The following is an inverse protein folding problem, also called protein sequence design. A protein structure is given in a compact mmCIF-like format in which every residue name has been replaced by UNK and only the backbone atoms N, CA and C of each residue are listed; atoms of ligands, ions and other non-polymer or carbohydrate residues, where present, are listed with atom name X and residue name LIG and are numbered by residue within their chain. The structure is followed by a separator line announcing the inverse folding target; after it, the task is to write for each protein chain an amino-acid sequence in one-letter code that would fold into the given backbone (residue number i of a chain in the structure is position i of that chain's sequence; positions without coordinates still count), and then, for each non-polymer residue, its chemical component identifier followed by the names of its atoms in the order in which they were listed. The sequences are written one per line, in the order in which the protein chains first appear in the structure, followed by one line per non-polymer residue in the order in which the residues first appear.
data_IF_739850754581
#
_entry.id   IF_739850754581
#
_cell.length_a   1.000
_cell.length_b   1.000
_cell.length_c   1.000
_cell.angle_alpha   90.00
_cell.angle_beta   90.00
_cell.angle_gamma   90.00
#
_symmetry.space_group_name_H-M   'P 1'
#
loop_
_entity.id
_entity.type
_entity.pdbx_description
1 polymer ?
#
# COMPACT_ATOMS: atom_id res chain seq x y z
N UNK A 1 3.25 -5.47 26.29
CA UNK A 1 4.19 -5.53 26.41
C UNK A 1 5.03 -3.80 25.44
N UNK A 2 5.94 -3.48 25.91
CA UNK A 2 6.60 -1.93 25.40
C UNK A 2 6.83 -2.30 23.72
N UNK A 3 5.97 -1.16 23.24
CA UNK A 3 6.71 -1.12 21.78
C UNK A 3 8.27 -0.99 21.15
N UNK A 4 8.58 -1.79 20.07
CA UNK A 4 10.30 -1.81 19.95
C UNK A 4 10.17 -1.77 18.60
N UNK A 5 10.35 -0.85 18.03
CA UNK A 5 11.42 -0.42 16.72
C UNK A 5 12.16 -0.81 16.31
N UNK A 6 11.95 -1.66 15.19
CA UNK A 6 13.30 -2.67 15.07
C UNK A 6 14.41 -1.42 14.13
N UNK A 7 16.05 -1.60 14.43
CA UNK A 7 16.83 -1.08 13.24
C UNK A 7 17.46 -1.12 12.48
N UNK A 8 17.34 -2.66 12.37
CA UNK A 8 17.43 -3.54 10.78
C UNK A 8 16.67 -2.89 9.60
N UNK A 9 17.83 -2.70 8.64
CA UNK A 9 17.04 -2.41 7.25
C UNK A 9 17.44 -3.60 6.50
N UNK A 10 16.09 -3.74 5.75
CA UNK A 10 16.13 -5.00 4.45
C UNK A 10 16.86 -4.93 3.81
N UNK A 11 17.17 -5.92 3.53
CA UNK A 11 18.31 -5.90 2.50
C UNK A 11 17.45 -7.49 0.97
N UNK A 12 18.51 -6.92 -0.17
CA UNK A 12 17.80 -7.70 -1.36
C UNK A 12 18.42 -8.96 -1.20
N UNK A 13 19.34 -9.86 0.20
CA UNK A 13 19.64 -11.34 -0.30
C UNK A 13 18.70 -11.77 1.60
N UNK A 14 17.74 -10.71 1.84
CA UNK A 14 16.92 -11.25 2.94
C UNK A 14 15.81 -12.64 2.74
N UNK A 15 15.49 -13.44 3.32
CA UNK A 15 14.61 -14.21 3.05
C UNK A 15 14.44 -14.70 1.96
N UNK A 16 12.48 -14.50 1.19
CA UNK A 16 12.37 -14.87 -0.17
C UNK A 16 13.01 -13.80 -1.13
N UNK A 17 13.38 -12.25 -0.86
CA UNK A 17 13.53 -11.48 -2.00
C UNK A 17 14.28 -12.04 -2.80
N UNK A 18 15.29 -12.46 -2.70
CA UNK A 18 16.56 -12.82 -4.36
C UNK A 18 15.25 -13.82 -5.20
N UNK A 19 14.72 -14.62 -4.71
CA UNK A 19 13.68 -15.54 -5.46
C UNK A 19 12.87 -14.66 -6.12
N UNK A 20 11.72 -14.33 -5.22
CA UNK A 20 10.92 -13.17 -5.88
C UNK A 20 11.33 -12.34 -6.99
N UNK A 21 12.81 -11.49 -6.42
CA UNK A 21 13.28 -10.66 -7.70
C UNK A 21 13.84 -11.41 -9.15
N UNK A 22 14.24 -12.78 -8.71
CA UNK A 22 15.06 -13.82 -10.23
C UNK A 22 13.57 -14.19 -11.05
N UNK A 23 12.46 -14.52 -10.01
CA UNK A 23 11.07 -14.74 -11.29
C UNK A 23 10.80 -13.30 -11.88
N UNK A 24 10.82 -12.16 -11.14
CA UNK A 24 10.55 -11.03 -11.77
C UNK A 24 11.06 -10.58 -13.08
N UNK A 25 12.76 -10.82 -13.18
CA UNK A 25 13.22 -10.61 -14.05
C UNK A 25 12.89 -11.86 -15.06
N UNK A 26 13.05 -13.01 -14.75
CA UNK A 26 12.80 -13.87 -15.52
C UNK A 26 11.03 -13.51 -16.58
N UNK A 27 10.17 -13.38 -15.48
CA UNK A 27 9.18 -13.14 -16.62
C UNK A 27 9.11 -12.13 -17.51
N UNK A 28 9.90 -10.92 -16.76
CA UNK A 28 9.68 -9.64 -17.85
C UNK A 28 11.14 -10.24 -18.85
N UNK A 29 11.82 -10.46 -19.31
CA UNK A 29 12.59 -11.36 -20.52
C UNK A 29 11.68 -11.70 -20.91
N UNK A 30 11.01 -13.35 -20.33
CA UNK A 30 9.95 -13.72 -21.28
C UNK A 30 8.56 -13.30 -21.98
N UNK A 31 8.34 -11.87 -21.61
CA UNK A 31 6.64 -11.86 -21.67
C UNK A 31 7.42 -10.10 -21.42
N UNK A 32 8.30 -9.58 -22.26
CA UNK A 32 8.31 -8.37 -21.97
C UNK A 32 7.22 -6.83 -22.60
N UNK A 33 6.14 -7.29 -23.45
CA UNK A 33 4.73 -6.57 -23.95
C UNK A 33 4.35 -6.68 -22.74
N UNK A 34 4.09 -7.27 -21.35
CA UNK A 34 3.34 -7.15 -20.62
C UNK A 34 3.84 -6.70 -19.28
N UNK A 35 3.17 -5.71 -18.67
CA UNK A 35 3.05 -4.62 -17.81
C UNK A 35 3.36 -5.64 -16.63
N UNK A 36 4.45 -5.49 -15.52
CA UNK A 36 4.05 -6.18 -14.41
C UNK A 36 4.05 -5.01 -13.33
N UNK A 37 3.07 -5.68 -12.50
CA UNK A 37 2.47 -5.03 -11.14
C UNK A 37 3.20 -5.63 -9.72
N UNK A 38 4.02 -4.72 -9.42
CA UNK A 38 4.16 -4.98 -8.11
C UNK A 38 3.53 -4.98 -7.08
N UNK A 39 3.13 -5.54 -6.07
CA UNK A 39 2.65 -5.37 -4.66
C UNK A 39 3.17 -5.61 -3.62
N UNK A 40 3.48 -3.99 -2.65
CA UNK A 40 4.29 -4.26 -1.77
C UNK A 40 3.01 -3.90 -0.77
N UNK A 41 3.70 -4.41 0.39
CA UNK A 41 2.66 -4.70 1.77
C UNK A 41 3.11 -2.55 2.44
N UNK A 42 1.80 -2.40 2.62
CA UNK A 42 1.50 -0.90 2.83
C UNK A 42 2.04 -1.18 4.12
N UNK A 43 2.98 0.14 4.62
CA UNK A 43 3.23 0.46 5.94
C UNK A 43 2.48 0.31 6.95
N UNK A 44 1.15 0.66 7.39
CA UNK A 44 0.44 0.10 8.24
C UNK A 44 0.25 -1.04 8.40
N UNK A 45 -0.31 -2.31 7.50
CA UNK A 45 -0.44 -3.63 7.93
C UNK A 45 1.35 -3.66 7.98
N UNK A 46 2.22 -3.33 7.60
CA UNK A 46 3.56 -4.08 7.98
C UNK A 46 4.22 -3.73 9.53
N UNK A 47 3.66 -2.37 9.54
CA UNK A 47 3.40 -2.24 10.99
C UNK A 47 3.08 -2.67 12.42
N UNK A 48 1.32 -3.52 11.68
CA UNK A 48 0.05 -4.14 12.36
C UNK A 48 1.05 -5.48 12.40
N UNK A 49 2.04 -6.75 11.77
CA UNK A 49 1.97 -7.90 11.37
C UNK A 49 3.76 -7.50 12.62
N UNK A 50 4.55 -6.78 12.45
CA UNK A 50 5.57 -6.60 13.91
C UNK A 50 4.85 -6.57 15.18
N UNK A 51 3.62 -5.51 14.94
CA UNK A 51 3.35 -5.01 16.56
C UNK A 51 2.05 -5.95 17.41
N UNK A 52 1.17 -6.88 15.57
CA UNK A 52 -0.09 -7.57 16.61
C UNK A 52 -0.94 -6.76 16.45
N UNK A 53 -1.81 -7.04 16.71
CA UNK A 53 -3.71 -6.18 17.17
C UNK A 53 -3.38 -5.17 18.14
N UNK A 54 -2.34 -4.81 18.89
CA UNK A 54 -1.89 -4.27 20.59
C UNK A 54 -1.79 -2.92 19.09
N UNK A 55 -1.35 -2.70 18.23
CA UNK A 55 -1.03 -1.47 17.51
C UNK A 55 -2.64 -0.27 17.37
N UNK A 56 -3.42 -1.18 17.54
CA UNK A 56 -4.76 -0.40 17.66
C UNK A 56 -5.22 0.56 19.00
N UNK A 57 -4.48 -0.01 19.90
CA UNK A 57 -4.49 0.16 21.21
C UNK A 57 -3.04 1.50 21.56
N UNK A 58 -2.09 0.64 20.84
CA UNK A 58 -0.89 1.65 20.71
C UNK A 58 -1.14 3.11 19.86
N UNK A 59 -2.21 3.38 19.20
CA UNK A 59 -2.66 4.83 18.72
C UNK A 59 -3.03 5.34 19.51
N UNK A 60 -3.73 5.05 20.46
CA UNK A 60 -4.08 5.93 21.62
C UNK A 60 -3.18 6.01 23.04
N UNK A 61 -2.28 4.89 23.50
CA UNK A 61 -1.35 5.09 24.48
C UNK A 61 0.21 5.63 23.80
N UNK A 62 0.34 5.00 22.94
CA UNK A 62 1.91 5.73 22.47
C UNK A 62 2.01 6.12 20.93
N UNK A 63 1.20 6.97 20.47
CA UNK A 63 0.72 7.85 19.68
C UNK A 63 2.21 7.99 19.02
N UNK A 64 3.35 8.74 19.47
CA UNK A 64 4.87 8.90 18.75
C UNK A 64 5.40 7.37 18.71
N UNK A 65 5.44 6.28 19.28
CA UNK A 65 5.87 4.97 19.40
C UNK A 65 5.36 4.42 17.81
N UNK A 66 4.48 4.50 18.15
CA UNK A 66 3.05 4.01 16.60
C UNK A 66 3.74 4.52 15.18
N UNK A 67 3.68 6.35 15.27
CA UNK A 67 4.46 7.14 14.82
C UNK A 67 5.42 6.71 13.85
N UNK A 68 6.46 6.34 14.87
CA UNK A 68 8.10 5.81 13.99
C UNK A 68 8.10 4.40 14.12
N UNK A 69 6.69 3.64 13.86
CA UNK A 69 7.28 2.54 13.82
C UNK A 69 6.33 2.05 12.25
N UNK A 70 5.44 3.12 12.04
CA UNK A 70 4.81 3.12 10.74
C UNK A 70 5.94 3.90 9.81
N UNK A 71 7.09 5.27 10.26
CA UNK A 71 7.61 5.68 9.49
C UNK A 71 8.53 4.68 8.93
N UNK A 72 8.93 4.04 10.04
CA UNK A 72 10.11 2.65 9.28
C UNK A 72 9.55 1.74 8.80
N UNK A 73 8.35 1.14 8.96
CA UNK A 73 7.67 0.09 7.88
C UNK A 73 7.87 1.01 6.65
N UNK A 74 7.58 2.23 6.37
CA UNK A 74 7.57 3.19 5.50
C UNK A 74 8.69 3.11 4.48
N UNK A 75 9.76 3.49 5.32
CA UNK A 75 10.93 2.98 4.60
C UNK A 75 11.60 1.41 4.55
N UNK A 76 10.71 0.75 4.08
CA UNK A 76 11.08 -0.82 4.30
C UNK A 76 10.06 -1.08 3.40
N UNK A 77 8.92 -0.66 3.38
CA UNK A 77 8.35 -0.89 1.86
C UNK A 77 8.82 -0.17 0.28
N UNK A 78 9.32 1.23 0.88
CA UNK A 78 10.00 1.97 -0.37
C UNK A 78 11.08 1.17 -0.85
N UNK A 79 12.24 0.53 0.04
CA UNK A 79 13.43 0.08 -0.35
C UNK A 79 12.46 -1.08 -1.00
N UNK A 80 11.80 -1.82 -0.76
CA UNK A 80 11.31 -3.44 -1.58
C UNK A 80 10.92 -2.97 -2.71
N UNK A 81 10.22 -1.60 -2.70
CA UNK A 81 9.53 -1.24 -3.73
C UNK A 81 10.72 -0.57 -5.00
N UNK A 82 11.96 -0.08 -4.44
CA UNK A 82 13.27 -0.02 -5.08
C UNK A 82 13.63 -1.63 -5.69
N UNK A 83 13.44 -2.56 -5.16
CA UNK A 83 14.19 -3.75 -5.39
C UNK A 83 13.29 -4.27 -6.51
N UNK A 84 11.94 -4.45 -6.32
CA UNK A 84 10.58 -4.47 -7.71
C UNK A 84 11.43 -3.67 -8.91
N UNK A 85 11.32 -2.45 -8.45
CA UNK A 85 11.86 -1.49 -9.71
C UNK A 85 13.09 -2.21 -10.79
N UNK A 86 13.93 -2.26 -9.77
CA UNK A 86 14.87 -2.67 -10.57
C UNK A 86 15.48 -3.82 -11.23
N UNK A 87 14.31 -5.10 -10.75
CA UNK A 87 13.43 -5.92 -11.09
C UNK A 87 12.81 -6.04 -12.35
N UNK A 88 12.72 -4.83 -12.89
CA UNK A 88 11.69 -4.66 -14.35
C UNK A 88 10.68 -4.17 -13.60
N UNK A 89 9.57 -3.84 -12.72
CA UNK A 89 8.34 -3.94 -12.52
C UNK A 89 7.62 -2.47 -13.36
N UNK A 90 6.93 -2.13 -13.64
CA UNK A 90 6.34 -1.37 -14.25
C UNK A 90 5.35 -0.49 -13.35
N UNK A 91 4.48 -0.81 -12.55
CA UNK A 91 3.90 -0.58 -11.77
C UNK A 91 4.02 -0.81 -10.02
N UNK A 92 3.75 0.05 -9.14
CA UNK A 92 4.34 -0.14 -7.90
C UNK A 92 2.79 -0.28 -7.42
N UNK A 93 2.08 -0.80 -6.25
CA UNK A 93 0.64 -0.95 -5.47
C UNK A 93 1.29 -1.28 -4.09
N UNK A 94 1.15 -0.20 -3.21
CA UNK A 94 1.43 0.05 -2.04
C UNK A 94 -0.47 -0.81 -1.52
N UNK A 95 -0.42 -1.85 -0.59
CA UNK A 95 -1.49 -3.05 -0.65
C UNK A 95 -1.79 -2.92 1.06
N UNK A 96 -2.55 -1.93 1.46
CA UNK A 96 -2.84 -1.93 3.17
C UNK A 96 -4.11 -2.23 3.27
N UNK A 97 -4.28 -3.34 3.44
CA UNK A 97 -6.18 -3.95 3.91
C UNK A 97 -6.47 -3.12 5.31
N UNK A 98 -6.01 -2.75 6.23
CA UNK A 98 -5.83 -2.34 7.75
C UNK A 98 -6.45 -0.48 7.29
N UNK A 99 -5.85 -0.16 6.19
CA UNK A 99 -6.39 1.48 6.47
C UNK A 99 -7.96 1.65 6.29
N UNK A 100 -8.55 -0.08 6.17
CA UNK A 100 -10.32 0.18 6.19
C UNK A 100 -10.90 0.01 7.45
N UNK A 101 -10.07 -0.35 8.50
CA UNK A 101 -10.13 -0.53 9.93
C UNK A 101 -10.28 1.15 10.32
N UNK A 102 -9.53 1.99 10.08
CA UNK A 102 -9.44 3.39 10.94
C UNK A 102 -10.06 4.63 10.60
N UNK A 103 -10.16 5.57 11.36
CA UNK A 103 -11.00 6.61 10.83
C UNK A 103 -9.94 7.25 10.13
N UNK A 104 -10.68 8.40 9.27
CA UNK A 104 -10.06 9.44 8.77
C UNK A 104 -8.84 10.24 9.56
N UNK A 105 -9.51 10.74 10.98
CA UNK A 105 -8.27 11.75 11.79
C UNK A 105 -7.35 10.55 12.18
N UNK A 106 -7.53 9.34 12.46
CA UNK A 106 -6.61 8.57 12.49
C UNK A 106 -5.78 7.58 11.46
N UNK A 107 -5.69 8.01 9.85
CA UNK A 107 -5.21 8.20 8.95
C UNK A 107 -4.32 9.25 8.66
N UNK A 108 -5.33 10.46 8.83
CA UNK A 108 -4.29 11.72 8.71
C UNK A 108 -3.27 11.40 9.97
N UNK A 109 -3.40 11.31 11.26
CA UNK A 109 -2.54 11.23 12.14
C UNK A 109 -1.53 10.38 11.93
N UNK A 110 -1.50 9.48 11.19
CA UNK A 110 -0.44 8.21 11.58
C UNK A 110 -0.21 7.97 9.77
N UNK A 111 -0.87 8.14 8.64
CA UNK A 111 -0.67 7.54 7.44
C UNK A 111 -0.34 8.46 6.56
N UNK A 112 -0.69 9.77 6.77
CA UNK A 112 -0.65 10.77 5.59
C UNK A 112 0.54 11.16 5.47
N UNK A 113 1.65 11.38 5.94
CA UNK A 113 2.43 11.71 5.87
C UNK A 113 3.36 10.91 5.26
N UNK A 114 3.39 9.25 5.76
CA UNK A 114 4.02 7.98 5.34
C UNK A 114 3.97 8.38 3.43
N UNK A 115 2.90 7.94 3.71
CA UNK A 115 2.02 7.72 2.26
C UNK A 115 2.14 8.53 0.98
N UNK A 116 2.15 10.14 1.71
CA UNK A 116 2.86 11.14 0.75
C UNK A 116 4.33 10.84 0.20
N UNK A 117 5.05 10.42 1.31
CA UNK A 117 6.42 10.19 0.95
C UNK A 117 6.86 9.24 0.36
N UNK A 118 5.80 7.87 0.90
CA UNK A 118 6.17 6.86 -0.34
C UNK A 118 5.58 7.27 -1.62
N UNK A 119 4.57 7.51 -2.44
CA UNK A 119 3.91 8.10 -3.68
C UNK A 119 5.15 9.33 -4.56
N UNK A 120 5.13 10.11 -3.61
CA UNK A 120 6.47 11.29 -4.27
C UNK A 120 7.48 10.33 -4.23
N UNK A 121 8.36 9.26 -3.58
CA UNK A 121 9.49 8.90 -4.43
C UNK A 121 9.23 7.89 -5.58
N UNK A 122 7.85 7.49 -5.73
CA UNK A 122 8.01 6.70 -7.06
C UNK A 122 7.32 7.57 -8.19
N UNK A 123 6.69 8.99 -7.79
CA UNK A 123 6.99 10.33 -8.88
C UNK A 123 8.20 10.76 -9.14
N UNK A 124 9.42 10.77 -8.45
CA UNK A 124 10.59 10.78 -8.27
C UNK A 124 11.17 10.36 -9.38
N UNK A 125 10.97 8.80 -9.11
CA UNK A 125 11.35 7.58 -10.15
C UNK A 125 10.84 7.70 -11.42
N UNK A 126 9.65 8.47 -11.96
CA UNK A 126 9.17 8.21 -13.33
C UNK A 126 8.16 6.68 -13.00
N UNK A 127 7.87 6.44 -11.51
CA UNK A 127 7.06 4.86 -11.31
C UNK A 127 5.94 4.87 -10.95
N UNK A 128 4.97 4.79 -12.01
CA UNK A 128 3.03 4.60 -11.66
C UNK A 128 2.85 4.21 -10.69
N UNK A 129 2.07 4.34 -9.55
CA UNK A 129 1.77 4.05 -8.22
C UNK A 129 0.35 3.77 -7.90
N UNK A 130 -0.31 2.69 -7.07
CA UNK A 130 -1.28 3.10 -6.83
C UNK A 130 -1.44 2.51 -5.25
N UNK A 131 -2.21 2.95 -4.25
CA UNK A 131 -2.89 2.74 -3.13
C UNK A 131 -4.63 1.81 -3.23
N UNK A 132 -3.43 0.34 -3.08
CA UNK A 132 -4.58 -0.81 -2.96
C UNK A 132 -5.45 -0.66 -1.53
N UNK A 133 -6.43 -0.72 -1.40
CA UNK A 133 -6.91 -0.78 0.45
C UNK A 133 -7.96 -2.32 -0.45
N UNK A 134 -7.93 -3.04 0.47
CA UNK A 134 -8.98 -4.42 0.60
C UNK A 134 -10.15 -3.75 1.62
N UNK A 135 -11.09 -4.19 2.08
CA UNK A 135 -12.52 -4.18 2.87
C UNK A 135 -13.41 -2.76 2.52
N UNK A 136 -14.00 -2.11 3.30
CA UNK A 136 -14.61 -1.00 3.55
C UNK A 136 -14.16 0.19 4.00
N UNK A 137 -13.00 0.92 2.70
CA UNK A 137 -12.41 2.01 2.80
C UNK A 137 -13.15 3.36 2.50
N UNK A 138 -14.55 3.30 2.15
CA UNK A 138 -15.34 4.73 2.10
C UNK A 138 -15.06 5.73 2.01
N UNK A 139 -14.70 5.49 3.69
CA UNK A 139 -14.13 7.24 4.49
C UNK A 139 -12.95 7.60 4.50
N UNK A 140 -12.33 6.98 4.05
CA UNK A 140 -10.21 7.27 3.83
C UNK A 140 -10.71 7.58 2.64
N UNK A 141 -11.05 7.47 1.26
CA UNK A 141 -10.94 7.45 0.13
C UNK A 141 -10.19 9.22 -0.27
N UNK A 142 -10.65 9.72 0.73
CA UNK A 142 -10.61 11.48 0.31
C UNK A 142 -9.08 11.43 1.11
N UNK A 143 -8.91 11.24 2.36
CA UNK A 143 -7.51 11.23 2.76
C UNK A 143 -6.39 10.43 1.53
N UNK A 144 -6.29 9.39 1.77
CA UNK A 144 -5.92 8.61 0.49
C UNK A 144 -5.48 8.96 -0.96
N UNK A 145 -6.56 10.15 -1.24
CA UNK A 145 -6.40 10.92 -2.48
C UNK A 145 -5.22 12.03 -2.70
N UNK A 146 -5.37 12.66 -1.00
CA UNK A 146 -4.69 13.72 -0.37
C UNK A 146 -2.92 13.09 -0.44
N UNK A 147 -2.96 11.78 -0.54
CA UNK A 147 -1.04 11.60 -0.56
C UNK A 147 -0.78 11.46 -1.84
N UNK A 148 -1.85 11.70 -3.01
CA UNK A 148 -1.42 11.49 -4.46
C UNK A 148 -0.86 10.40 -4.95
N UNK A 149 -1.33 9.29 -4.91
CA UNK A 149 -1.06 8.61 -5.92
C UNK A 149 -1.38 8.24 -7.24
N UNK A 150 -1.16 7.60 -8.73
CA UNK A 150 -1.56 7.65 -9.58
C UNK A 150 -3.28 6.91 -9.53
N UNK A 151 -3.14 5.93 -8.79
CA UNK A 151 -4.35 4.92 -8.82
C UNK A 151 -4.83 5.01 -7.49
N UNK A 152 -5.90 4.74 -6.97
CA UNK A 152 -6.61 4.22 -6.18
C UNK A 152 -7.03 3.31 -6.35
N UNK A 153 -7.04 1.87 -5.72
CA UNK A 153 -7.70 0.71 -6.09
C UNK A 153 -8.62 0.43 -5.29
N UNK A 154 -9.92 -0.16 -5.11
CA UNK A 154 -10.87 -0.20 -4.12
C UNK A 154 -11.44 -1.70 -4.32
N UNK A 155 -11.73 -1.79 -3.17
CA UNK A 155 -13.09 -3.34 -2.97
C UNK A 155 -14.07 -3.61 -3.19
N UNK A 156 -14.73 -4.83 -3.47
CA UNK A 156 -16.52 -4.58 -4.07
C UNK A 156 -17.15 -4.08 -2.97
N UNK A 157 -16.55 -3.64 -1.74
CA UNK A 157 -17.43 -3.11 -0.81
C UNK A 157 -17.74 -1.87 -1.00
N UNK A 158 -16.81 -0.79 -1.66
CA UNK A 158 -16.91 0.40 -1.96
C UNK A 158 -17.69 1.01 -3.28
N UNK A 159 -18.48 2.04 -3.38
CA UNK A 159 -19.44 2.23 -4.06
C UNK A 159 -18.41 2.98 -4.80
N UNK A 160 -18.25 2.32 -6.32
CA UNK A 160 -16.88 2.89 -7.18
C UNK A 160 -17.55 4.59 -7.61
N UNK A 161 -19.27 4.77 -8.04
CA UNK A 161 -19.66 5.80 -8.39
C UNK A 161 -19.06 6.79 -7.52
N UNK A 162 -18.90 7.08 -6.25
CA UNK A 162 -19.05 7.79 -5.34
C UNK A 162 -17.65 8.33 -4.87
N UNK A 163 -16.53 6.75 -5.05
CA UNK A 163 -14.98 7.01 -4.85
C UNK A 163 -14.99 7.48 -6.91
N UNK A 164 -15.46 7.43 -7.27
CA UNK A 164 -15.30 8.00 -8.53
C UNK A 164 -15.20 9.62 -8.33
N UNK A 165 -16.08 9.63 -8.04
CA UNK A 165 -16.46 11.42 -8.06
C UNK A 165 -15.48 12.48 -7.02
N UNK A 166 -14.65 11.50 -5.81
CA UNK A 166 -13.47 11.99 -5.37
C UNK A 166 -12.46 12.01 -6.21
N UNK A 167 -12.22 10.78 -6.27
CA UNK A 167 -10.79 10.38 -7.48
C UNK A 167 -10.71 11.76 -8.10
N UNK A 168 -11.56 11.83 -9.12
CA UNK A 168 -11.38 12.64 -10.50
C UNK A 168 -11.33 14.24 -10.05
N UNK A 169 -11.94 14.17 -8.57
CA UNK A 169 -11.59 15.91 -8.45
C UNK A 169 -10.28 15.70 -7.87
N UNK A 170 -8.99 15.18 -7.91
CA UNK A 170 -7.95 15.05 -7.00
C UNK A 170 -6.89 14.71 -8.47
N UNK A 171 -7.74 14.39 -9.64
CA UNK A 171 -6.81 13.54 -11.09
C UNK A 171 -6.58 12.62 -10.28
N UNK A 172 -7.37 11.65 -10.04
CA UNK A 172 -6.22 10.51 -9.36
C UNK A 172 -7.49 8.94 -10.32
N UNK A 173 -6.53 8.12 -10.75
CA UNK A 173 -7.48 7.06 -11.80
C UNK A 173 -7.90 6.05 -10.71
N UNK A 174 -8.77 5.50 -10.58
CA UNK A 174 -9.68 4.28 -9.48
C UNK A 174 -9.85 3.03 -10.66
N UNK A 175 -9.30 1.88 -9.79
CA UNK A 175 -9.40 0.63 -10.67
C UNK A 175 -10.20 -0.32 -9.53
N UNK A 176 -10.90 -1.32 -9.48
CA UNK A 176 -11.75 -2.03 -9.44
C UNK A 176 -13.09 -2.26 -9.69
N UNK A 177 -14.18 -2.64 -8.81
CA UNK A 177 -14.65 -3.43 -7.68
C UNK A 177 -15.28 -4.76 -7.60
N UNK A 178 -15.14 -5.36 -9.23
CA UNK A 178 -15.64 -6.92 -9.35
C UNK A 178 -16.11 -7.60 -8.02
N UNK A 179 -17.13 -7.67 -7.40
CA UNK A 179 -17.52 -8.74 -6.38
C UNK A 179 -16.98 -10.22 -6.76
N UNK A 180 -15.86 -10.45 -5.84
CA UNK A 180 -15.19 -11.76 -6.32
C UNK A 180 -15.83 -13.03 -5.81
N UNK A 181 -16.28 -12.77 -4.97
CA UNK A 181 -17.72 -14.23 -3.97
C UNK A 181 -18.83 -14.38 -5.07
N UNK A 182 -19.35 -13.14 -5.13
CA UNK A 182 -20.39 -13.41 -5.41
C UNK A 182 -20.85 -13.34 -7.39
N UNK A 183 -19.71 -12.71 -7.40
CA UNK A 183 -20.38 -12.51 -9.32
C UNK A 183 -18.97 -12.89 -10.31
N UNK A 184 -18.03 -13.59 -9.73
CA UNK A 184 -17.09 -13.80 -10.48
C UNK A 184 -16.90 -15.62 -9.59
N UNK A 185 -17.29 -15.89 -8.97
CA UNK A 185 -17.58 -17.58 -8.19
C UNK A 185 -18.61 -17.89 -8.52
N UNK A 186 -19.54 -17.14 -7.82
CA UNK A 186 -21.13 -17.78 -8.15
C UNK A 186 -21.83 -17.11 -9.14
N UNK A 187 -21.60 -16.59 -10.23
CA UNK A 187 -22.29 -15.62 -11.24
C UNK A 187 -22.42 -16.80 -12.19
N UNK A 188 -23.35 -16.43 -12.91
CA UNK A 188 -23.97 -17.58 -14.38
C UNK A 188 -23.76 -16.17 -15.28
#
# INVERSE_FOLDING_TARGET
GELVIPTRRIQKTDGRIPLILDVMRRFKAAKPDIAMYGLVCGPFTLASHLRGTNIFMDMYDDEDGVKALVAYCEEVVREVADYYIEAGCDIIAAVDPLVSQISPDMFETFLSEPYTKFFASMREKGMPSSFFVCGDATKNIEPMCLTRPDCIAIDENVDIVEAKKLTDAHGITISGNLQLTITMLLGT
#
